data_IF_723721426113
#
_entry.id   IF_723721426113
#
_cell.length_a   1.000
_cell.length_b   1.000
_cell.length_c   1.000
_cell.angle_alpha   90.00
_cell.angle_beta   90.00
_cell.angle_gamma   90.00
#
_symmetry.space_group_name_H-M   'P 1'
#
loop_
_entity.id
_entity.type
_entity.pdbx_description
1 polymer ?
#
# COMPACT_ATOMS: atom_id res chain seq x y z
N UNK A 1 0.41 11.23 -5.72
CA UNK A 1 -0.07 9.86 -6.02
C UNK A 1 -0.80 9.36 -7.11
N UNK A 2 -1.33 10.02 -7.83
CA UNK A 2 -1.60 9.49 -9.03
C UNK A 2 -3.57 8.85 -9.33
N UNK A 3 -4.03 9.40 -7.67
CA UNK A 3 -5.45 10.06 -7.81
C UNK A 3 -5.81 11.41 -7.49
N UNK A 4 -6.09 12.33 -8.31
CA UNK A 4 -5.84 13.52 -8.17
C UNK A 4 -6.70 14.28 -7.33
N UNK A 5 -7.79 14.19 -6.78
CA UNK A 5 -8.82 14.33 -5.62
C UNK A 5 -7.88 14.26 -4.85
N UNK A 6 -7.49 12.85 -4.60
CA UNK A 6 -6.79 12.62 -3.38
C UNK A 6 -5.37 13.30 -3.45
N UNK A 7 -4.60 13.82 -3.93
CA UNK A 7 -3.74 14.57 -4.35
C UNK A 7 -3.64 16.20 -3.52
N UNK A 8 -5.07 16.72 -4.38
CA UNK A 8 -5.39 17.77 -3.41
C UNK A 8 -6.07 17.77 -2.17
N UNK A 9 -6.73 16.88 -1.65
CA UNK A 9 -7.11 16.68 0.06
C UNK A 9 -5.50 16.88 0.83
N UNK A 10 -4.63 16.02 0.25
CA UNK A 10 -3.24 16.28 0.62
C UNK A 10 -2.20 17.19 -0.05
N UNK A 11 -3.10 18.47 -0.47
CA UNK A 11 -2.32 19.67 -1.00
C UNK A 11 -1.19 19.34 -1.63
N UNK A 12 -1.44 18.87 -2.29
CA UNK A 12 -0.53 18.39 -3.62
C UNK A 12 0.44 17.23 -3.90
N UNK A 13 0.19 16.39 -3.18
CA UNK A 13 0.33 15.11 -2.46
C UNK A 13 1.54 14.66 -1.49
N UNK A 14 1.66 13.59 -1.58
CA UNK A 14 2.71 12.82 -0.44
C UNK A 14 3.97 13.49 -0.12
N UNK A 15 4.60 14.24 0.64
CA UNK A 15 6.02 14.77 0.62
C UNK A 15 6.87 13.57 0.17
N UNK A 16 8.13 14.05 0.28
CA UNK A 16 9.41 13.37 -0.45
C UNK A 16 10.34 13.15 0.47
N UNK A 17 10.82 12.13 1.67
CA UNK A 17 10.40 10.95 1.82
C UNK A 17 9.41 10.84 2.45
N UNK A 18 8.42 9.76 2.09
CA UNK A 18 6.84 9.60 2.59
C UNK A 18 6.68 8.15 2.93
N UNK A 19 6.22 8.24 3.93
CA UNK A 19 4.62 6.77 3.73
C UNK A 19 3.26 7.37 4.32
N UNK A 20 2.53 6.33 3.49
CA UNK A 20 1.12 6.56 3.64
C UNK A 20 1.08 4.94 4.31
N UNK A 21 0.03 5.34 5.26
CA UNK A 21 -0.68 3.94 5.81
C UNK A 21 -1.96 4.26 5.51
N UNK A 22 -2.80 3.16 4.86
CA UNK A 22 -3.87 3.04 4.43
C UNK A 22 -4.83 1.80 5.50
N UNK A 23 -5.54 2.71 6.36
CA UNK A 23 -5.77 2.05 7.60
C UNK A 23 -7.78 1.61 7.19
N UNK A 24 -8.05 0.59 6.51
CA UNK A 24 -9.56 0.93 6.69
C UNK A 24 -10.66 -0.49 6.62
N UNK A 25 -11.19 -0.99 6.88
CA UNK A 25 -12.44 -2.02 6.81
C UNK A 25 -12.47 -2.63 5.60
N UNK A 26 -12.61 -3.86 5.72
CA UNK A 26 -12.78 -4.88 4.56
C UNK A 26 -13.69 -4.35 3.25
N UNK A 27 -12.95 -4.65 2.36
CA UNK A 27 -13.84 -4.30 0.83
C UNK A 27 -14.32 -2.42 0.90
N UNK A 28 -13.27 -2.27 1.40
CA UNK A 28 -13.01 -0.56 1.35
C UNK A 28 -11.99 0.26 0.32
N UNK A 29 -11.44 -0.79 -0.54
CA UNK A 29 -11.01 -0.52 -1.63
C UNK A 29 -9.29 0.26 -1.31
N UNK A 30 -8.35 -0.44 -0.71
CA UNK A 30 -7.45 -0.27 0.04
C UNK A 30 -6.51 -0.58 -0.87
N UNK A 31 -6.53 -2.08 -1.75
CA UNK A 31 -5.68 -2.11 -2.26
C UNK A 31 -5.58 -1.54 -4.02
N UNK A 32 -7.45 -1.55 -4.27
CA UNK A 32 -7.27 -0.65 -5.50
C UNK A 32 -6.73 0.40 -5.27
N UNK A 33 -6.66 1.28 -3.99
CA UNK A 33 -5.86 2.94 -3.99
C UNK A 33 -3.93 2.28 -4.23
N UNK A 34 -3.59 0.92 -3.61
CA UNK A 34 -2.36 0.35 -3.60
C UNK A 34 -2.22 0.46 -5.41
N UNK A 35 -2.81 -0.43 -6.01
CA UNK A 35 -2.55 -0.48 -7.34
C UNK A 35 -2.14 0.61 -8.85
N UNK A 36 -3.85 1.63 -8.49
CA UNK A 36 -3.42 2.91 -8.90
C UNK A 36 -2.71 3.92 -8.17
N UNK A 37 -1.88 3.61 -7.75
CA UNK A 37 -1.13 5.09 -6.81
C UNK A 37 0.35 3.58 -7.93
N UNK A 38 0.66 2.89 -7.74
CA UNK A 38 2.03 2.14 -8.31
C UNK A 38 1.53 2.09 -9.86
N UNK A 39 0.90 1.99 -10.63
CA UNK A 39 0.57 2.19 -11.47
C UNK A 39 0.61 3.70 -12.14
N UNK A 40 0.33 4.54 -11.77
CA UNK A 40 0.57 6.03 -12.09
C UNK A 40 1.69 6.73 -11.60
N UNK A 41 2.10 5.85 -10.80
CA UNK A 41 3.92 6.28 -10.58
C UNK A 41 4.73 5.72 -11.36
N UNK A 42 4.58 4.57 -12.21
CA UNK A 42 5.46 4.26 -12.71
C UNK A 42 5.12 4.65 -14.40
N UNK A 43 3.50 5.31 -14.71
CA UNK A 43 3.60 6.34 -16.06
C UNK A 43 4.65 7.14 -16.35
N UNK A 44 4.80 7.82 -14.53
CA UNK A 44 5.43 9.08 -14.75
C UNK A 44 7.16 8.33 -14.66
N UNK A 45 7.49 7.11 -14.59
CA UNK A 45 9.13 6.83 -15.22
C UNK A 45 9.60 6.40 -13.61
N UNK A 46 8.77 6.35 -12.48
CA UNK A 46 9.14 5.66 -11.19
C UNK A 46 9.52 4.35 -11.19
N UNK A 47 10.69 3.98 -11.05
CA UNK A 47 10.46 2.37 -10.32
C UNK A 47 9.92 1.98 -9.07
N UNK A 48 8.97 1.02 -9.49
CA UNK A 48 7.54 0.83 -8.32
C UNK A 48 7.85 -0.84 -8.13
N UNK A 49 7.49 -1.13 -6.60
CA UNK A 49 7.45 -2.57 -6.27
C UNK A 49 6.43 -2.57 -5.72
N UNK A 50 5.90 -3.58 -5.58
CA UNK A 50 4.63 -4.16 -5.24
C UNK A 50 4.51 -5.56 -4.44
N UNK A 51 4.47 -5.16 -3.09
CA UNK A 51 5.03 -6.63 -2.44
C UNK A 51 3.50 -6.84 -2.05
N UNK A 52 3.57 -8.54 -2.84
CA UNK A 52 1.85 -9.16 -3.37
C UNK A 52 2.26 -9.89 -1.49
N UNK A 53 1.39 -9.93 -0.75
CA UNK A 53 1.42 -10.40 0.50
C UNK A 53 0.18 -11.58 0.60
N UNK A 54 -1.14 -11.14 0.55
CA UNK A 54 -2.45 -11.16 1.10
C UNK A 54 -3.07 -11.59 -0.55
N UNK A 55 -2.66 -11.47 -1.68
CA UNK A 55 -2.79 -11.56 -3.25
C UNK A 55 -1.73 -12.33 -4.02
N UNK A 56 -2.03 -12.91 -4.81
CA UNK A 56 -1.36 -13.52 -5.59
C UNK A 56 -0.51 -12.15 -6.83
N UNK A 57 0.78 -12.52 -7.35
CA UNK A 57 1.14 -11.54 -8.69
C UNK A 57 -0.31 -11.25 -9.68
N UNK A 58 -0.39 -12.52 -10.32
CA UNK A 58 -1.53 -12.76 -10.89
C UNK A 58 -2.37 -12.22 -11.16
N UNK A 59 -3.31 -12.56 -9.63
CA UNK A 59 -4.36 -11.70 -9.35
C UNK A 59 -4.62 -10.28 -9.32
N UNK A 60 -3.50 -9.82 -8.78
CA UNK A 60 -2.70 -8.36 -8.58
C UNK A 60 -3.43 -7.51 -10.34
N UNK A 61 -2.37 -8.39 -10.82
CA UNK A 61 -1.63 -7.88 -12.11
C UNK A 61 -3.36 -7.90 -13.10
N UNK A 62 -4.43 -9.36 -12.72
CA UNK A 62 -5.69 -9.38 -13.27
C UNK A 62 -6.84 -8.21 -12.90
N UNK A 63 -6.44 -7.94 -11.21
CA UNK A 63 -7.54 -6.89 -11.12
C UNK A 63 -7.01 -5.54 -11.66
N UNK A 64 -6.21 -5.48 -11.58
CA UNK A 64 -5.59 -3.66 -12.53
C UNK A 64 -6.21 -3.90 -13.80
N UNK A 65 -5.89 -4.81 -14.60
CA UNK A 65 -6.39 -4.99 -15.82
C UNK A 65 -7.67 -4.90 -16.20
N UNK A 66 -9.09 -5.40 -15.37
CA UNK A 66 -10.73 -4.89 -15.10
C UNK A 66 -10.56 -3.32 -14.57
N UNK A 67 -9.70 -3.06 -14.09
CA UNK A 67 -9.67 -1.36 -14.43
C UNK A 67 -8.92 -0.47 -15.34
N UNK A 68 -8.80 -1.12 -15.69
CA UNK A 68 -7.63 -0.64 -17.21
C UNK A 68 -6.64 -0.22 -17.00
N UNK A 69 -6.10 -0.73 -16.35
CA UNK A 69 -4.10 -0.58 -15.72
C UNK A 69 -3.73 -1.61 -15.92
N UNK A 70 -3.25 -2.08 -17.20
CA UNK A 70 -2.56 -3.00 -18.01
C UNK A 70 -1.52 -2.99 -17.89
N UNK A 71 -0.11 -3.55 -16.63
CA UNK A 71 0.96 -3.15 -16.03
C UNK A 71 1.89 -4.22 -16.92
N UNK A 72 1.50 -4.89 -17.94
CA UNK A 72 2.55 -5.43 -18.91
C UNK A 72 3.94 -5.06 -19.16
N UNK A 73 3.27 -3.88 -20.14
CA UNK A 73 4.49 -2.85 -20.57
C UNK A 73 5.17 -2.18 -19.82
N UNK A 74 4.99 -1.89 -18.66
CA UNK A 74 5.74 -1.68 -17.77
C UNK A 74 6.39 -2.31 -16.84
N UNK A 75 6.12 -3.60 -16.39
CA UNK A 75 6.64 -4.43 -16.08
C UNK A 75 7.89 -5.03 -17.33
N UNK A 76 7.52 -5.38 -18.45
CA UNK A 76 8.52 -5.67 -19.60
C UNK A 76 9.67 -4.13 -19.32
N UNK A 77 9.27 -3.49 -19.03
CA UNK A 77 10.26 -1.88 -18.98
C UNK A 77 10.95 -2.02 -17.56
N UNK A 78 10.78 -2.90 -16.83
CA UNK A 78 11.14 -2.74 -15.60
C UNK A 78 10.50 -1.84 -14.27
N UNK A 79 9.59 -0.87 -14.74
CA UNK A 79 9.24 0.00 -13.91
C UNK A 79 8.20 -0.37 -13.12
N UNK A 80 7.47 -1.54 -13.11
CA UNK A 80 6.91 -2.36 -12.18
C UNK A 80 7.81 -3.23 -11.75
N UNK A 81 7.45 -3.78 -10.49
CA UNK A 81 8.15 -4.95 -10.16
C UNK A 81 6.75 -5.89 -8.45
N UNK A 82 6.82 -6.37 -9.07
CA UNK A 82 5.28 -7.70 -8.47
C UNK A 82 6.64 -8.49 -7.46
N UNK A 83 6.81 -8.27 -6.38
CA UNK A 83 7.44 -9.18 -5.79
C UNK A 83 6.17 -10.18 -4.63
N UNK A 84 6.47 -11.74 -5.33
CA UNK A 84 5.73 -12.97 -4.57
C UNK A 84 5.83 -13.62 -3.78
N UNK A 85 5.47 -12.53 -2.16
CA UNK A 85 5.57 -12.85 -1.29
C UNK A 85 4.47 -13.61 -0.88
N UNK A 86 3.01 -14.47 -1.25
CA UNK A 86 1.84 -14.58 -1.28
C UNK A 86 1.82 -15.88 0.10
N UNK A 87 1.06 -15.45 1.10
CA UNK A 87 1.40 -16.58 1.73
C UNK A 87 0.17 -17.65 1.89
N UNK A 88 -0.25 -17.63 1.08
CA UNK A 88 -1.43 -18.89 0.17
C UNK A 88 -0.65 -19.51 -0.13
N UNK A 89 0.81 -19.54 -1.10
CA UNK A 89 1.73 -20.49 -1.96
C UNK A 89 1.54 -21.81 -1.29
N UNK A 90 1.83 -22.71 -1.45
CA UNK A 90 2.30 -23.40 -0.98
C UNK A 90 3.59 -24.48 -2.03
N UNK A 91 3.66 -23.98 -3.21
CA UNK A 91 4.43 -23.89 -3.99
C UNK A 91 5.68 -23.47 -4.62
N UNK A 92 6.98 -23.53 -4.82
CA UNK A 92 7.40 -22.14 -5.49
C UNK A 92 6.98 -21.64 -6.68
N UNK A 93 7.09 -20.29 -6.64
CA UNK A 93 6.43 -18.95 -7.91
C UNK A 93 6.85 -19.14 -8.76
N UNK A 94 7.00 -19.00 -10.04
CA UNK A 94 7.58 -18.55 -11.37
C UNK A 94 7.01 -17.37 -11.76
N UNK A 95 7.37 -16.52 -10.97
CA UNK A 95 7.25 -14.70 -10.59
C UNK A 95 8.69 -14.58 -10.64
N UNK A 96 9.52 -13.57 -11.49
CA UNK A 96 10.68 -13.34 -11.41
C UNK A 96 11.30 -12.86 -10.37
N UNK A 97 10.53 -12.33 -9.53
CA UNK A 97 10.81 -11.84 -7.77
C UNK A 97 9.46 -12.45 -6.40
N UNK A 98 10.46 -13.43 -6.33
CA UNK A 98 9.74 -13.95 -4.93
C UNK A 98 10.58 -14.45 -3.63
N UNK A 99 9.87 -14.26 -2.52
CA UNK A 99 10.22 -14.44 -1.43
C UNK A 99 9.68 -15.54 -0.47
N UNK A 100 9.32 -15.54 0.62
CA UNK A 100 8.99 -16.44 1.54
C UNK A 100 8.25 -15.61 2.79
N UNK A 101 6.97 -15.31 2.75
CA UNK A 101 6.48 -14.36 4.12
C UNK A 101 6.13 -15.07 4.93
N UNK A 102 6.41 -16.53 5.08
CA UNK A 102 5.81 -17.12 6.29
C UNK A 102 7.20 -17.67 7.14
N UNK A 103 8.43 -17.06 6.25
CA UNK A 103 9.43 -17.03 7.39
C UNK A 103 10.53 -15.59 7.36
N UNK A 104 9.66 -15.15 8.40
CA UNK A 104 10.10 -13.75 8.95
C UNK A 104 11.70 -13.33 8.58
N UNK A 105 12.48 -14.29 8.84
CA UNK A 105 14.33 -13.73 8.87
C UNK A 105 14.57 -13.89 7.14
N UNK A 106 13.65 -14.88 6.63
CA UNK A 106 13.70 -14.40 4.82
C UNK A 106 12.96 -13.45 4.17
N UNK A 107 11.63 -13.25 4.93
CA UNK A 107 10.89 -11.78 4.83
C UNK A 107 11.55 -10.84 4.60
N UNK A 108 12.31 -10.18 5.62
CA UNK A 108 13.00 -9.19 5.61
C UNK A 108 14.16 -8.57 5.04
N UNK A 109 14.82 -9.27 4.42
CA UNK A 109 15.87 -8.85 3.91
C UNK A 109 15.19 -9.09 2.64
N UNK A 110 14.30 -10.47 2.03
CA UNK A 110 13.19 -9.98 0.72
C UNK A 110 12.84 -8.30 0.51
N UNK A 111 12.39 -7.50 1.50
CA UNK A 111 11.61 -6.46 1.46
C UNK A 111 12.79 -5.63 1.18
N UNK A 112 13.82 -5.60 2.06
CA UNK A 112 14.86 -4.74 2.08
C UNK A 112 15.75 -4.50 0.18
N UNK A 113 15.65 -5.71 -0.16
CA UNK A 113 16.46 -5.81 -1.30
C UNK A 113 15.75 -4.66 -2.58
N UNK A 114 14.59 -4.58 -2.51
CA UNK A 114 13.78 -3.74 -3.48
C UNK A 114 13.63 -2.33 -2.80
N UNK A 115 14.29 -1.77 -1.56
CA UNK A 115 14.37 -0.59 -1.31
C UNK A 115 15.47 0.50 -2.09
N UNK A 116 15.09 0.41 -3.24
CA UNK A 116 16.05 1.86 -4.07
C UNK A 116 15.94 2.87 -3.90
N UNK A 117 17.28 3.74 -4.58
CA UNK A 117 17.25 5.12 -4.68
C UNK A 117 15.83 5.71 -5.64
N UNK A 118 14.89 6.94 -4.63
CA UNK A 118 13.56 7.17 -5.23
C UNK A 118 12.84 6.34 -5.73
N UNK A 119 12.45 5.45 -5.38
CA UNK A 119 11.36 3.93 -5.69
C UNK A 119 9.87 4.67 -4.89
N UNK A 120 8.97 4.06 -5.51
CA UNK A 120 8.01 4.01 -5.00
C UNK A 120 7.47 2.07 -4.62
N UNK A 121 6.95 1.68 -3.67
CA UNK A 121 6.30 0.72 -2.93
C UNK A 121 5.11 0.72 -2.50
N UNK A 122 4.27 -0.89 -2.53
CA UNK A 122 3.15 -0.79 -1.62
C UNK A 122 3.96 -2.32 -0.93
N UNK A 123 3.73 -2.07 0.22
CA UNK A 123 3.32 -3.79 0.86
C UNK A 123 1.26 -3.65 1.35
N UNK A 124 1.47 -4.77 0.62
CA UNK A 124 -0.35 -5.16 0.77
C UNK A 124 -0.42 -6.65 0.81
N UNK A 125 -0.57 -6.46 2.12
CA UNK A 125 -0.78 -5.99 3.91
C UNK A 125 0.11 -6.15 4.64
N UNK A 126 0.20 -4.83 5.43
CA UNK A 126 0.71 -5.62 6.85
C UNK A 126 0.17 -6.05 7.94
N UNK A 127 -1.25 -6.36 7.61
CA UNK A 127 -1.91 -6.90 8.64
C UNK A 127 -1.94 -8.55 8.57
N UNK A 128 -1.35 -9.30 7.47
CA UNK A 128 -0.73 -10.91 7.25
C UNK A 128 0.35 -10.92 7.65
N UNK A 129 1.03 -9.93 7.69
CA UNK A 129 2.62 -10.10 8.61
C UNK A 129 2.42 -10.18 9.95
N UNK A 130 1.18 -9.64 10.29
CA UNK A 130 1.22 -9.29 11.87
C UNK A 130 0.62 -10.54 12.32
N UNK A 131 -0.49 -11.38 11.30
CA UNK A 131 -1.40 -12.34 11.74
C UNK A 131 -0.46 -13.47 12.11
N UNK A 132 0.69 -13.56 10.38
CA UNK A 132 1.78 -14.84 10.96
C UNK A 132 2.60 -14.71 11.75
N UNK A 133 3.48 -13.52 11.86
CA UNK A 133 4.11 -13.10 13.11
C UNK A 133 4.45 -12.50 14.02
N UNK A 134 2.80 -12.23 14.47
CA UNK A 134 2.94 -11.42 15.88
C UNK A 134 2.72 -9.91 15.62
N UNK A 135 2.36 -9.21 16.15
CA UNK A 135 2.01 -7.75 16.23
C UNK A 135 3.77 -6.67 16.23
N UNK A 136 4.63 -7.29 17.07
CA UNK A 136 5.50 -7.09 17.71
C UNK A 136 6.43 -7.21 16.42
N UNK A 137 6.67 -8.19 15.60
CA UNK A 137 7.60 -8.46 14.29
C UNK A 137 6.91 -7.62 12.64
N UNK A 138 5.45 -7.45 13.01
CA UNK A 138 4.84 -6.36 12.17
C UNK A 138 5.73 -5.13 12.44
N UNK A 139 5.30 -4.42 13.58
CA UNK A 139 6.21 -3.39 13.71
C UNK A 139 6.94 -3.32 13.76
N UNK A 140 8.16 -4.14 13.77
CA UNK A 140 9.90 -4.21 13.64
C UNK A 140 10.00 -3.63 11.85
N UNK A 141 9.04 -4.39 11.41
CA UNK A 141 8.95 -4.59 9.64
C UNK A 141 9.03 -3.22 9.36
N UNK A 142 7.45 -2.74 10.24
CA UNK A 142 7.36 -0.76 9.95
C UNK A 142 8.75 -0.24 10.10
N UNK A 143 8.97 -0.34 10.95
CA UNK A 143 10.51 0.42 11.98
C UNK A 143 11.50 0.33 10.53
N UNK A 144 11.81 -0.73 10.53
CA UNK A 144 12.81 -0.83 9.48
C UNK A 144 12.70 -0.08 7.89
N UNK A 145 11.36 -0.81 7.35
CA UNK A 145 10.63 -0.11 6.18
C UNK A 145 10.70 1.89 6.19
N UNK A 146 10.80 2.70 7.10
CA UNK A 146 10.51 3.90 7.89
C UNK A 146 11.89 4.30 7.93
N UNK A 147 13.06 3.59 8.13
CA UNK A 147 14.56 3.91 7.98
C UNK A 147 15.15 3.81 6.33
N UNK A 148 14.83 2.55 6.08
CA UNK A 148 15.24 2.60 4.55
C UNK A 148 14.42 3.80 3.38
N UNK A 149 12.98 3.99 3.69
CA UNK A 149 12.43 5.43 3.32
C UNK A 149 12.83 6.10 3.18
N UNK A 150 13.48 6.90 4.42
CA UNK A 150 14.49 7.62 4.62
C UNK A 150 15.78 7.88 3.72
N UNK A 151 16.06 6.77 3.89
CA UNK A 151 17.66 6.77 3.50
C UNK A 151 18.00 6.56 1.71
N UNK A 152 16.28 6.41 1.58
CA UNK A 152 16.49 6.03 -0.52
C UNK A 152 15.67 7.18 -0.86
N UNK A 153 15.03 7.97 -0.12
CA UNK A 153 14.15 9.45 -0.27
C UNK A 153 12.87 8.73 -0.90
N UNK A 154 12.00 6.97 -0.84
CA UNK A 154 11.85 6.92 -1.48
C UNK A 154 10.02 7.17 -0.93
N UNK A 155 9.02 7.16 -1.56
CA UNK A 155 7.76 6.95 -0.85
C UNK A 155 6.87 5.86 -0.98
N UNK A 156 5.78 5.26 -0.23
CA UNK A 156 5.35 4.54 -0.48
C UNK A 156 3.82 4.39 0.28
N UNK A 157 3.53 2.84 0.26
CA UNK A 157 1.93 2.90 0.89
C UNK A 157 2.37 1.58 1.75
N UNK A 158 1.82 1.65 2.53
CA UNK A 158 1.31 0.03 3.30
C UNK A 158 0.04 0.20 3.67
N UNK A 159 -0.65 -0.96 3.33
CA UNK A 159 -2.07 -1.06 4.00
C UNK A 159 -2.05 -2.11 5.19
N UNK A 160 -3.17 -1.87 6.10
CA UNK A 160 -3.79 -2.84 6.93
C UNK A 160 -5.28 -2.90 7.16
N UNK A 161 -5.98 -4.35 7.48
CA UNK A 161 -7.19 -3.84 8.06
C UNK A 161 -7.48 -3.87 9.32
N UNK A 162 -8.43 -2.57 9.59
CA UNK A 162 -8.82 -1.88 10.89
C UNK A 162 -9.95 -3.00 11.30
N UNK A 163 -9.70 -2.87 13.00
CA UNK A 163 -10.35 -3.78 13.48
C UNK A 163 -10.05 -5.35 13.59
N UNK A 164 -8.96 -5.62 12.84
CA UNK A 164 -7.86 -6.84 12.74
C UNK A 164 -6.99 -7.36 13.58
N UNK A 165 -6.79 -5.95 14.27
CA UNK A 165 -5.48 -6.12 15.16
C UNK A 165 -5.59 -5.70 16.48
N UNK A 166 -5.02 -5.85 17.28
CA UNK A 166 -5.28 -5.16 18.94
C UNK A 166 -5.18 -3.93 18.74
N UNK A 167 -5.58 -2.63 19.31
CA UNK A 167 -5.80 -1.09 19.21
C UNK A 167 -5.10 -0.77 19.83
N UNK A 168 -3.57 -1.02 20.42
CA UNK A 168 -2.31 -0.66 20.60
C UNK A 168 -1.93 -1.08 19.59
N UNK A 169 -1.72 -2.01 18.56
CA UNK A 169 -0.96 -2.28 17.32
C UNK A 169 -1.11 -0.90 16.10
N UNK A 170 -2.48 -1.00 15.69
CA UNK A 170 -3.23 0.02 15.14
C UNK A 170 -2.97 1.60 15.65
N UNK A 171 -2.56 1.44 16.80
CA UNK A 171 -2.36 2.94 17.46
C UNK A 171 -0.51 3.19 17.17
N UNK A 172 -0.08 1.92 16.90
CA UNK A 172 1.24 2.09 17.16
C UNK A 172 1.71 2.49 15.63
N UNK A 173 1.08 1.81 14.63
CA UNK A 173 1.52 1.90 13.15
C UNK A 173 1.21 3.35 13.02
N UNK A 174 0.05 3.89 13.12
CA UNK A 174 -0.14 5.04 12.86
C UNK A 174 0.53 6.09 13.20
N UNK A 175 1.24 5.76 14.59
CA UNK A 175 2.34 6.53 15.49
C UNK A 175 3.31 6.85 14.55
N UNK A 176 3.65 5.42 13.92
CA UNK A 176 5.25 5.05 12.94
C UNK A 176 5.20 5.89 12.08
N UNK A 177 4.10 5.91 11.21
CA UNK A 177 4.35 6.28 9.58
C UNK A 177 3.25 7.72 9.53
N UNK A 178 4.15 8.15 9.00
CA UNK A 178 4.21 10.03 8.36
C UNK A 178 2.76 10.31 8.07
N UNK A 179 1.99 9.66 7.12
CA UNK A 179 0.34 9.95 7.01
C UNK A 179 -0.57 8.53 6.88
N UNK A 180 -1.67 9.08 7.35
CA UNK A 180 -2.71 8.27 7.74
C UNK A 180 -3.72 8.59 6.87
N UNK A 181 -4.37 7.56 6.18
CA UNK A 181 -5.80 7.85 5.89
C UNK A 181 -6.31 6.95 6.75
N UNK A 182 -7.50 6.84 6.96
CA UNK A 182 -8.86 5.40 7.23
C UNK A 182 -9.93 5.77 6.32
N UNK A 183 -9.93 4.43 5.97
CA UNK A 183 -11.05 4.12 4.74
C UNK A 183 -12.47 3.26 5.92
N UNK A 184 -13.68 4.24 6.26
CA UNK A 184 -14.80 3.89 6.61
C UNK A 184 -15.91 3.23 6.24
N UNK A 185 -16.76 1.96 6.32
CA UNK A 185 -17.26 1.69 5.38
C UNK A 185 -19.08 1.66 6.55
N UNK A 186 -20.10 2.36 6.17
CA UNK A 186 -21.38 2.35 6.67
C UNK A 186 -22.00 1.32 6.30
N UNK A 187 -22.30 0.60 7.60
CA UNK A 187 -22.87 -0.65 7.53
C UNK A 187 -24.64 -0.81 6.97
N UNK A 188 -25.17 0.86 7.34
CA UNK A 188 -26.69 1.31 6.62
C UNK A 188 -26.38 1.53 5.16
N UNK A 189 -25.96 2.09 4.87
CA UNK A 189 -25.74 2.36 3.36
C UNK A 189 -24.50 1.88 2.33
N UNK A 190 -23.76 1.26 2.72
CA UNK A 190 -22.63 0.48 2.04
C UNK A 190 -21.47 1.50 1.50
N UNK A 191 -21.85 2.69 2.20
CA UNK A 191 -20.98 3.42 1.54
C UNK A 191 -19.36 3.40 2.07
N UNK A 192 -18.34 4.19 1.12
CA UNK A 192 -17.19 4.07 1.79
C UNK A 192 -17.05 5.48 1.86
N UNK A 193 -16.05 5.92 2.97
CA UNK A 193 -15.75 7.05 3.38
C UNK A 193 -14.44 7.13 3.89
N UNK A 194 -13.38 7.79 3.19
CA UNK A 194 -12.16 8.29 3.44
C UNK A 194 -11.71 9.80 4.12
N UNK A 195 -11.06 9.57 5.28
CA UNK A 195 -10.76 10.62 6.42
C UNK A 195 -8.99 10.31 6.29
N UNK A 196 -8.60 11.88 6.22
CA UNK A 196 -6.65 11.62 6.58
C UNK A 196 -6.88 11.96 7.71
N UNK A 197 -6.54 11.04 8.91
CA UNK A 197 -6.41 10.90 10.27
C UNK A 197 -4.72 11.77 10.74
N UNK A 198 -3.91 11.30 9.71
CA UNK A 198 -2.63 12.06 9.98
C UNK A 198 -1.91 12.31 8.72
N UNK A 199 -1.19 13.42 8.72
CA UNK A 199 -0.14 13.92 7.88
C UNK A 199 0.86 14.90 8.95
N UNK A 200 2.49 14.26 8.54
CA UNK A 200 3.34 14.90 8.46
C UNK A 200 4.31 16.22 6.96
N UNK A 201 4.49 17.21 7.66
CA UNK A 201 5.40 17.84 6.31
C UNK A 201 4.13 18.81 5.38
N UNK A 202 2.73 18.50 5.40
CA UNK A 202 2.01 18.91 4.04
C UNK A 202 0.76 19.08 5.35
N UNK A 203 -0.11 20.52 4.64
CA UNK A 203 -0.94 20.53 4.89
C UNK A 203 -2.47 19.30 4.52
N UNK A 204 -3.24 19.11 4.70
CA UNK A 204 -4.43 18.31 4.14
C UNK A 204 -5.61 19.10 4.32
N UNK A 205 -6.94 18.83 3.65
CA UNK A 205 -8.13 18.93 3.73
C UNK A 205 -8.54 18.51 4.94
N UNK A 206 -9.28 18.83 5.82
CA UNK A 206 -10.02 18.23 6.73
C UNK A 206 -11.49 17.81 6.67
N UNK A 207 -11.57 16.65 6.63
CA UNK A 207 -13.50 16.31 6.08
C UNK A 207 -13.24 14.39 6.70
N UNK A 208 -14.35 14.23 5.68
CA UNK A 208 -14.98 12.86 5.49
C UNK A 208 -15.50 13.24 4.24
N UNK A 209 -14.78 12.49 3.15
CA UNK A 209 -14.47 12.46 2.14
C UNK A 209 -15.49 11.24 1.60
N UNK A 210 -16.52 10.90 0.44
CA UNK A 210 -17.04 9.78 0.00
C UNK A 210 -15.95 9.25 -0.64
N UNK A 211 -15.79 7.99 -1.27
CA UNK A 211 -15.03 6.69 -1.98
C UNK A 211 -15.83 5.83 -2.90
N UNK A 212 -15.32 6.23 -4.12
CA UNK A 212 -16.41 5.26 -5.20
C UNK A 212 -15.22 4.84 -5.70
N UNK A 213 -15.15 3.65 -6.23
CA UNK A 213 -14.82 2.55 -7.42
C UNK A 213 -15.48 2.41 -8.31
N UNK A 214 -15.05 2.94 -9.73
CA UNK A 214 -15.41 2.42 -10.74
C UNK A 214 -15.07 2.00 -12.03
N UNK A 215 -14.97 1.67 -12.99
CA UNK A 215 -14.21 1.07 -14.41
C UNK A 215 -12.63 2.07 -14.61
N UNK A 216 -12.98 2.73 -13.74
CA UNK A 216 -11.59 4.15 -13.95
C UNK A 216 -10.74 4.45 -12.42
N UNK A 217 -11.22 3.19 -11.77
CA UNK A 217 -10.28 3.35 -10.06
C UNK A 217 -11.38 4.36 -9.44
N UNK A 218 -9.98 4.36 -8.26
CA UNK A 218 -10.81 5.73 -7.40
C UNK A 218 -11.42 6.80 -7.51
N UNK A 219 -12.54 6.86 -7.02
CA UNK A 219 -12.88 9.07 -7.18
C UNK A 219 -13.46 8.87 -5.81
N UNK A 220 -12.82 10.11 -5.27
CA UNK A 220 -12.88 11.00 -4.20
C UNK A 220 -14.08 12.06 -4.19
N UNK A 221 -15.25 12.11 -3.21
CA UNK A 221 -16.29 12.72 -3.23
C UNK A 221 -15.85 13.87 -2.49
N UNK A 222 -16.50 15.26 -2.37
CA UNK A 222 -16.59 16.31 -1.24
C UNK A 222 -18.01 16.40 -1.13
#
# INVERSE_FOLDING_TARGET
MGIKELDEIFGGGLPIPSTLLILGDIGTGKSVICQQFIYAQAKKGYECTYFCIDNSPSDVRMNMISLGWDPTELEEKGLIKFVDIFIGREETSDEKYQGNARNFDELVPTVKKFFLQNQRFVIDSISSVAFLHGEDKAYDLIQRVQGWILNTRSVGIVNAVRGMHSKTFEIAIQQALGNVIILEKDEETDSVYLRIAKTTKTSHMRGKFGLEIDESGIRIMH
#
